data_IF_027410265612
#
_entry.id   IF_027410265612
#
_cell.length_a   1.000
_cell.length_b   1.000
_cell.length_c   1.000
_cell.angle_alpha   90.00
_cell.angle_beta   90.00
_cell.angle_gamma   90.00
#
_symmetry.space_group_name_H-M   'P 1'
#
loop_
_entity.id
_entity.type
_entity.pdbx_description
1 polymer ?
#
# COMPACT_ATOMS: atom_id res chain seq x y z
N UNK A 1 11.63 -1.34 19.10
CA UNK A 1 12.12 0.19 18.45
C UNK A 1 12.98 0.14 18.06
N UNK A 2 12.89 0.80 16.44
CA UNK A 2 13.53 0.10 15.29
C UNK A 2 12.99 0.57 13.74
N UNK A 3 11.90 0.99 13.40
CA UNK A 3 11.28 1.11 12.08
C UNK A 3 11.53 3.12 12.04
N UNK A 4 11.13 3.94 13.06
CA UNK A 4 11.28 5.09 13.12
C UNK A 4 12.73 5.88 13.16
N UNK A 5 13.64 5.01 13.17
CA UNK A 5 15.18 5.46 12.95
C UNK A 5 16.08 6.12 11.60
N UNK A 6 15.09 5.19 10.81
CA UNK A 6 15.46 4.92 9.56
C UNK A 6 14.73 6.09 8.33
N UNK A 7 13.71 6.65 8.91
CA UNK A 7 12.51 7.31 8.41
C UNK A 7 13.42 8.65 8.36
N UNK A 8 13.89 8.89 9.66
CA UNK A 8 13.81 10.43 9.85
C UNK A 8 15.39 11.18 9.15
N UNK A 9 16.49 9.97 8.93
CA UNK A 9 17.79 10.55 7.52
C UNK A 9 16.84 10.31 6.10
N UNK A 10 16.04 9.62 6.24
CA UNK A 10 15.91 9.71 4.47
C UNK A 10 15.22 11.11 4.42
N UNK A 11 14.06 11.45 5.03
CA UNK A 11 13.50 13.26 4.91
C UNK A 11 14.12 13.79 4.90
N UNK A 12 15.51 13.97 5.93
CA UNK A 12 15.93 14.17 5.76
C UNK A 12 17.13 14.68 4.63
N UNK A 13 17.92 13.68 3.86
CA UNK A 13 18.41 13.30 2.86
C UNK A 13 17.57 13.98 1.73
N UNK A 14 16.49 13.58 1.87
CA UNK A 14 15.13 14.48 0.34
C UNK A 14 15.26 16.37 0.67
N UNK A 15 14.99 16.63 1.89
CA UNK A 15 15.10 18.10 2.34
C UNK A 15 16.12 19.01 1.79
N UNK A 16 17.26 18.04 2.15
CA UNK A 16 18.55 18.76 2.04
C UNK A 16 19.86 18.86 0.81
N UNK A 17 19.52 17.55 0.37
CA UNK A 17 20.27 16.70 -0.78
C UNK A 17 19.20 16.15 -1.82
N UNK A 18 17.94 16.34 -1.98
CA UNK A 18 17.21 16.18 -2.91
C UNK A 18 17.70 14.61 -3.75
N UNK A 19 18.12 13.48 -3.19
CA UNK A 19 18.17 12.26 -3.19
C UNK A 19 17.11 11.64 -2.24
N UNK A 20 16.49 10.81 -3.16
CA UNK A 20 15.79 9.84 -2.75
C UNK A 20 16.92 8.32 -2.17
N UNK A 21 16.97 7.68 -1.66
CA UNK A 21 18.00 6.55 -1.19
C UNK A 21 17.38 5.06 -2.11
N UNK A 22 18.35 4.81 -3.31
CA UNK A 22 17.45 3.47 -3.65
C UNK A 22 17.09 2.59 -3.35
N UNK A 23 18.38 2.15 -2.26
CA UNK A 23 18.04 1.11 -1.15
C UNK A 23 17.04 0.82 -0.35
N UNK A 24 16.62 2.23 0.03
CA UNK A 24 15.31 2.14 1.18
C UNK A 24 14.14 2.25 0.01
N UNK A 25 13.88 2.50 -1.09
CA UNK A 25 13.08 2.83 -2.11
C UNK A 25 12.69 1.50 -2.54
N UNK A 26 13.57 0.48 -2.73
CA UNK A 26 13.61 -0.74 -3.16
C UNK A 26 13.28 -1.36 -2.30
N UNK A 27 13.67 -1.37 -0.60
CA UNK A 27 13.04 -1.81 0.57
C UNK A 27 11.66 -1.75 0.45
N UNK A 28 11.44 -0.22 0.39
CA UNK A 28 9.57 -0.28 0.58
C UNK A 28 8.81 -1.31 -0.42
N UNK A 29 9.45 -0.88 -1.98
CA UNK A 29 8.71 -1.26 -2.61
C UNK A 29 8.26 -2.75 -2.23
N UNK A 30 9.43 -3.52 -2.62
CA UNK A 30 9.08 -4.93 -1.81
C UNK A 30 8.70 -5.60 -0.63
N UNK A 31 8.72 -4.63 0.35
CA UNK A 31 8.13 -4.81 1.66
C UNK A 31 6.26 -4.84 0.78
N UNK A 32 6.34 -4.01 0.14
CA UNK A 32 4.94 -3.77 -0.06
C UNK A 32 4.21 -4.82 -0.97
N UNK A 33 5.18 -4.58 -2.22
CA UNK A 33 4.96 -6.36 -2.82
C UNK A 33 4.25 -7.49 -2.12
N UNK A 34 5.23 -7.90 -1.27
CA UNK A 34 5.31 -9.07 -0.20
C UNK A 34 3.82 -8.55 0.47
N UNK A 35 4.04 -7.62 1.12
CA UNK A 35 2.68 -7.29 2.12
C UNK A 35 1.45 -7.48 1.13
N UNK A 36 1.31 -6.87 0.48
CA UNK A 36 0.32 -7.63 -0.53
C UNK A 36 -0.41 -8.81 -1.07
N UNK A 37 0.71 -9.50 -1.20
CA UNK A 37 0.99 -10.86 -1.35
C UNK A 37 0.44 -11.59 -0.19
N UNK A 38 0.64 -11.56 0.60
CA UNK A 38 0.56 -11.94 2.73
C UNK A 38 -1.40 -11.24 2.18
N UNK A 39 -1.65 -10.27 2.31
CA UNK A 39 -2.90 -9.82 2.39
C UNK A 39 -3.73 -10.00 1.30
N UNK A 40 -3.09 -10.57 -0.01
CA UNK A 40 -4.41 -11.43 -0.81
C UNK A 40 -4.46 -13.10 -0.57
N UNK A 41 -3.62 -13.73 0.08
CA UNK A 41 -4.01 -14.35 0.53
C UNK A 41 -4.73 -15.05 1.76
N UNK A 42 -4.56 -13.86 2.79
CA UNK A 42 -5.39 -13.82 4.04
C UNK A 42 -6.77 -13.36 3.94
N UNK A 43 -7.05 -12.52 2.61
CA UNK A 43 -8.05 -12.76 2.22
C UNK A 43 -8.71 -13.33 1.39
N UNK A 44 -8.39 -14.41 0.94
CA UNK A 44 -8.73 -15.49 -0.03
C UNK A 44 -8.71 -15.17 -1.30
N UNK A 45 -8.14 -13.80 -1.80
CA UNK A 45 -8.30 -13.52 -3.34
C UNK A 45 -7.07 -14.68 -4.07
N UNK A 46 -6.36 -15.03 -3.26
CA UNK A 46 -5.33 -16.13 -4.53
C UNK A 46 -4.69 -16.70 -3.69
N UNK A 47 -5.13 -18.39 -3.62
CA UNK A 47 -5.02 -19.67 -3.09
C UNK A 47 -3.24 -19.65 -2.80
N UNK A 48 -1.88 -19.44 -3.37
CA UNK A 48 -1.19 -19.67 -4.00
C UNK A 48 -0.41 -18.81 -2.74
N UNK A 49 0.32 -19.63 -1.79
CA UNK A 49 1.21 -19.27 -1.05
C UNK A 49 2.26 -18.42 -1.23
N UNK A 50 2.70 -17.07 -0.33
CA UNK A 50 2.93 -16.02 -0.78
C UNK A 50 3.99 -16.33 -0.50
N UNK A 51 5.28 -16.26 -1.95
CA UNK A 51 6.21 -16.36 -1.98
C UNK A 51 7.10 -14.74 -1.65
N UNK A 52 8.53 -15.08 -0.48
CA UNK A 52 9.57 -13.78 -0.51
C UNK A 52 10.49 -13.55 -1.56
N UNK A 53 10.65 -14.78 -2.16
CA UNK A 53 11.75 -14.15 -3.34
C UNK A 53 11.00 -14.59 -4.92
N UNK A 54 10.14 -15.01 -5.39
CA UNK A 54 9.20 -15.61 -6.60
C UNK A 54 8.68 -14.23 -7.13
N UNK A 55 8.47 -13.86 -7.73
CA UNK A 55 7.09 -13.18 -8.76
C UNK A 55 6.01 -13.79 -8.40
N UNK A 56 5.07 -13.25 -8.04
CA UNK A 56 4.07 -13.66 -8.15
C UNK A 56 2.79 -12.88 -9.23
N UNK A 57 1.10 -13.24 -9.26
CA UNK A 57 0.88 -12.15 -9.71
C UNK A 57 -0.02 -10.88 -9.45
N UNK A 58 0.66 -10.28 -8.11
CA UNK A 58 0.46 -9.05 -7.42
C UNK A 58 1.67 -8.50 -7.95
N UNK A 59 1.77 -7.51 -9.34
CA UNK A 59 2.46 -6.89 -10.35
C UNK A 59 1.97 -5.19 -9.16
N UNK A 60 2.70 -4.51 -8.88
CA UNK A 60 2.97 -3.22 -8.13
C UNK A 60 4.43 -3.34 -8.23
N UNK A 61 4.07 -1.87 -9.73
CA UNK A 61 5.39 -1.06 -10.28
C UNK A 61 5.40 0.21 -9.40
N UNK A 62 6.18 0.69 -9.36
CA UNK A 62 6.26 2.51 -9.00
C UNK A 62 7.42 2.50 -9.87
N UNK A 63 7.13 4.12 -10.78
CA UNK A 63 8.04 4.29 -11.43
C UNK A 63 9.13 4.91 -10.34
N UNK A 64 10.55 5.23 -10.45
CA UNK A 64 11.68 5.66 -9.75
C UNK A 64 11.25 7.13 -9.29
N UNK A 65 10.92 8.07 -8.34
CA UNK A 65 10.72 9.07 -8.43
C UNK A 65 11.99 9.93 -8.64
N UNK A 66 11.44 10.92 -9.52
CA UNK A 66 12.56 12.40 -10.04
C UNK A 66 12.31 13.16 -9.07
N UNK A 67 13.28 13.25 -7.39
CA UNK A 67 13.32 13.69 -6.72
C UNK A 67 13.89 15.39 -6.83
N UNK A 68 13.84 15.52 -7.79
CA UNK A 68 14.66 16.81 -8.08
C UNK A 68 13.45 17.85 -8.68
N UNK A 69 12.43 17.21 -9.53
CA UNK A 69 10.77 18.25 -9.54
C UNK A 69 9.90 18.14 -8.62
N UNK A 70 10.22 17.16 -6.93
CA UNK A 70 9.30 17.31 -6.15
C UNK A 70 9.73 18.28 -5.23
N UNK A 71 8.55 18.93 -4.38
CA UNK A 71 8.71 19.92 -3.62
C UNK A 71 9.41 19.68 -2.27
N UNK A 72 10.39 20.25 -1.65
CA UNK A 72 11.19 19.93 -0.56
C UNK A 72 10.59 19.38 0.81
N UNK A 73 9.47 20.43 1.27
CA UNK A 73 8.99 20.48 1.84
C UNK A 73 8.19 19.49 2.17
N UNK A 74 7.03 19.22 1.09
CA UNK A 74 5.99 18.21 1.08
C UNK A 74 6.35 17.34 1.90
N UNK A 75 7.61 16.50 1.73
CA UNK A 75 7.58 15.26 2.66
C UNK A 75 6.71 15.67 4.26
N UNK A 76 6.92 16.69 5.06
CA UNK A 76 6.56 16.59 5.90
C UNK A 76 4.91 17.01 6.51
N UNK A 77 4.50 17.79 5.06
CA UNK A 77 3.04 18.15 5.67
C UNK A 77 2.51 16.70 4.61
N UNK A 78 2.98 15.89 3.66
CA UNK A 78 2.00 14.69 3.40
C UNK A 78 1.67 13.73 4.25
N UNK A 79 2.00 13.38 5.38
CA UNK A 79 2.00 12.94 6.90
C UNK A 79 0.54 13.11 7.42
N UNK A 80 0.56 14.65 7.26
CA UNK A 80 -1.06 15.21 7.92
C UNK A 80 -1.86 15.29 6.92
N UNK A 81 -1.97 15.39 5.67
CA UNK A 81 -2.43 15.34 4.47
C UNK A 81 -3.50 13.75 4.50
N UNK A 82 -2.28 12.82 4.66
CA UNK A 82 -2.50 11.51 4.68
C UNK A 82 -3.61 11.18 5.75
N UNK A 83 -3.88 11.67 6.88
CA UNK A 83 -4.68 11.45 7.99
C UNK A 83 -6.25 11.38 7.82
N UNK A 84 -7.01 12.41 6.95
CA UNK A 84 -7.89 11.67 6.10
C UNK A 84 -8.21 10.23 5.59
N UNK A 85 -7.29 10.14 4.65
CA UNK A 85 -7.13 9.12 4.15
C UNK A 85 -7.49 7.61 5.06
N UNK A 86 -6.44 8.10 6.21
CA UNK A 86 -6.09 6.59 7.04
C UNK A 86 -7.27 6.40 7.60
N UNK A 87 -7.94 7.12 8.51
CA UNK A 87 -9.30 7.44 8.85
C UNK A 87 -10.23 6.70 7.92
N UNK A 88 -10.65 7.00 6.65
CA UNK A 88 -11.99 6.14 5.78
C UNK A 88 -11.06 4.56 5.67
N UNK A 89 -9.50 4.68 5.53
CA UNK A 89 -8.72 3.05 5.32
C UNK A 89 -9.41 2.65 5.72
N UNK A 90 -9.68 2.89 7.59
CA UNK A 90 -9.41 2.22 8.95
C UNK A 90 -11.02 1.64 8.50
N UNK A 91 -12.00 2.66 8.55
CA UNK A 91 -13.73 2.07 8.07
C UNK A 91 -13.76 0.73 7.61
N UNK A 92 -13.02 1.56 6.13
CA UNK A 92 -13.36 0.44 4.94
C UNK A 92 -12.33 -0.79 4.76
N UNK A 93 -11.33 -1.05 6.00
CA UNK A 93 -10.47 -2.54 6.16
C UNK A 93 -11.37 -3.18 6.91
N UNK A 94 -12.14 -2.57 8.30
CA UNK A 94 -12.74 -3.02 8.75
C UNK A 94 -13.87 -3.70 7.85
N UNK A 95 -14.33 -3.29 6.97
CA UNK A 95 -15.88 -3.95 6.31
C UNK A 95 -14.90 -4.78 5.26
N UNK A 96 -13.59 -4.79 4.77
CA UNK A 96 -12.74 -5.63 4.29
C UNK A 96 -12.81 -7.29 4.76
N UNK A 97 -12.38 -7.08 6.35
CA UNK A 97 -12.10 -7.90 7.20
C UNK A 97 -13.40 -8.72 7.38
N UNK A 98 -14.57 -7.87 7.59
CA UNK A 98 -16.02 -8.33 7.29
C UNK A 98 -16.69 -9.28 6.35
N UNK A 99 -15.86 -8.22 4.93
CA UNK A 99 -16.04 -8.76 3.77
C UNK A 99 -15.07 -10.22 3.73
N UNK A 100 -14.25 -10.53 4.49
CA UNK A 100 -13.41 -11.53 4.14
C UNK A 100 -14.44 -12.92 4.53
N UNK A 101 -14.49 -12.66 5.67
CA UNK A 101 -15.14 -13.49 6.63
C UNK A 101 -16.40 -13.94 6.07
N UNK A 102 -17.00 -13.29 5.55
CA UNK A 102 -18.88 -13.16 4.65
C UNK A 102 -18.08 -13.96 3.54
N UNK A 103 -17.05 -13.71 2.77
CA UNK A 103 -16.57 -14.67 1.63
C UNK A 103 -15.92 -16.07 1.98
N UNK A 104 -15.46 -16.51 3.37
CA UNK A 104 -14.91 -17.63 3.60
C UNK A 104 -15.97 -18.85 3.70
N UNK A 105 -17.43 -17.89 4.40
CA UNK A 105 -18.54 -18.85 4.56
C UNK A 105 -19.11 -18.94 3.35
N UNK A 106 -18.80 -17.76 2.38
CA UNK A 106 -19.69 -18.49 0.88
C UNK A 106 -18.59 -19.28 -0.07
N UNK A 107 -17.72 -19.23 -0.05
CA UNK A 107 -16.66 -19.86 -0.55
C UNK A 107 -16.94 -21.50 0.11
N UNK A 108 -17.08 -21.75 1.18
CA UNK A 108 -17.38 -22.94 1.89
C UNK A 108 -19.00 -23.48 1.10
N UNK A 109 -19.70 -22.91 0.76
CA UNK A 109 -21.49 -23.29 0.16
C UNK A 109 -21.42 -23.16 -0.85
N UNK A 110 -20.79 -22.35 -1.62
CA UNK A 110 -21.19 -22.21 -3.34
C UNK A 110 -19.49 -22.85 -4.15
N UNK A 111 -18.99 -22.66 -3.25
CA UNK A 111 -17.31 -23.01 -3.95
C UNK A 111 -16.50 -21.74 -4.89
N UNK A 112 -17.48 -20.53 -4.53
CA UNK A 112 -16.65 -19.58 -5.14
C UNK A 112 -16.59 -18.28 -4.96
N UNK A 113 -15.59 -17.30 -4.92
CA UNK A 113 -15.76 -16.18 -4.13
C UNK A 113 -16.61 -15.26 -4.56
N UNK A 114 -17.80 -14.41 -4.18
CA UNK A 114 -18.65 -13.41 -4.56
C UNK A 114 -18.12 -12.34 -4.84
N UNK A 115 -17.95 -12.23 -6.31
CA UNK A 115 -17.65 -10.95 -6.97
C UNK A 115 -17.86 -9.79 -6.77
N UNK A 116 -18.83 -9.42 -5.87
CA UNK A 116 -19.21 -7.97 -5.22
C UNK A 116 -18.33 -7.70 -4.01
N UNK A 117 -17.97 -8.79 -2.95
CA UNK A 117 -17.15 -9.08 -1.92
C UNK A 117 -15.84 -8.83 -3.02
N UNK A 118 -15.36 -9.36 -3.87
CA UNK A 118 -13.91 -9.46 -4.19
C UNK A 118 -13.46 -7.83 -4.79
N UNK A 119 -14.66 -7.28 -5.55
CA UNK A 119 -13.86 -5.73 -5.89
C UNK A 119 -13.86 -4.88 -5.10
N UNK A 120 -14.58 -5.09 -3.85
CA UNK A 120 -14.49 -4.24 -2.92
C UNK A 120 -13.17 -4.43 -2.10
N UNK A 121 -12.81 -5.73 -1.47
CA UNK A 121 -11.88 -6.23 -0.92
C UNK A 121 -10.29 -5.34 -1.83
N UNK A 122 -10.22 -5.85 -3.28
CA UNK A 122 -9.30 -5.28 -4.23
C UNK A 122 -9.25 -4.11 -4.28
N UNK A 123 -10.66 -3.40 -4.21
CA UNK A 123 -10.17 -1.82 -3.75
C UNK A 123 -10.01 -1.22 -2.72
N UNK A 124 -10.49 -1.48 -1.44
CA UNK A 124 -9.76 -0.96 -0.32
C UNK A 124 -8.05 -1.51 -0.53
N UNK A 125 -7.38 -2.60 -1.07
CA UNK A 125 -6.33 -2.69 -1.51
C UNK A 125 -5.39 -1.98 -2.30
N UNK A 126 -6.20 -1.80 -3.47
CA UNK A 126 -5.58 -0.91 -4.42
C UNK A 126 -5.36 0.87 -3.74
N UNK A 127 -6.47 1.36 -3.08
CA UNK A 127 -6.33 2.14 -2.34
C UNK A 127 -5.49 2.32 -1.20
N UNK A 128 -5.15 1.68 -0.36
CA UNK A 128 -4.00 1.47 0.61
C UNK A 128 -2.79 1.44 0.16
N UNK A 129 -2.76 0.86 -1.55
CA UNK A 129 -1.16 0.88 -1.90
C UNK A 129 -1.25 2.47 -2.71
N UNK A 130 -2.22 3.17 -2.80
CA UNK A 130 -2.19 4.71 -3.14
C UNK A 130 -1.70 5.58 -2.31
N UNK A 131 -1.89 5.49 -1.37
CA UNK A 131 -1.86 6.05 -0.14
C UNK A 131 -0.55 5.99 0.37
N UNK A 132 -0.17 4.63 1.44
CA UNK A 132 1.32 4.18 1.11
C UNK A 132 2.11 4.83 -0.08
N UNK A 133 1.72 4.97 -1.68
CA UNK A 133 3.12 5.21 -2.05
C UNK A 133 3.40 6.46 -2.20
N UNK A 134 2.03 7.21 -1.63
CA UNK A 134 1.72 9.14 -1.70
C UNK A 134 3.09 9.49 -0.26
N UNK A 135 2.26 8.78 0.93
CA UNK A 135 2.63 9.11 2.28
C UNK A 135 4.38 8.52 2.54
N UNK A 136 4.36 7.42 2.53
CA UNK A 136 5.53 6.23 3.01
C UNK A 136 6.17 6.15 2.01
N UNK A 137 6.59 6.08 0.73
CA UNK A 137 7.27 5.79 -0.08
C UNK A 137 7.91 6.80 -0.65
N UNK A 138 6.65 8.31 -0.63
CA UNK A 138 7.00 9.39 -0.95
C UNK A 138 7.05 9.13 -2.60
N UNK A 139 6.51 8.77 -3.91
CA UNK A 139 6.93 8.43 -5.00
C UNK A 139 6.17 9.15 -5.94
N UNK A 140 5.11 9.85 -5.37
CA UNK A 140 4.51 11.23 -6.07
C UNK A 140 4.16 12.15 -5.07
N UNK A 141 4.10 12.75 -5.85
CA UNK A 141 3.08 14.92 -5.04
C UNK A 141 2.20 14.44 -5.24
N UNK A 142 1.70 14.04 -5.99
CA UNK A 142 0.50 13.86 -6.16
C UNK A 142 -0.72 13.56 -5.53
N UNK A 143 -1.77 14.21 -5.08
CA UNK A 143 -2.71 13.75 -4.03
C UNK A 143 -3.68 12.51 -4.63
N UNK A 144 -3.44 11.43 -3.47
CA UNK A 144 -4.52 10.37 -4.02
C UNK A 144 -5.87 10.05 -4.11
N UNK A 145 -6.87 10.02 -4.95
CA UNK A 145 -8.07 10.15 -5.01
C UNK A 145 -9.07 9.54 -4.01
N UNK A 146 -9.72 10.06 -3.65
CA UNK A 146 -10.63 9.26 -2.47
C UNK A 146 -11.37 8.09 -3.41
N UNK A 147 -11.11 7.39 -3.92
CA UNK A 147 -11.67 6.09 -4.79
C UNK A 147 -11.08 4.94 -4.42
N UNK A 148 -11.89 3.74 -4.61
CA UNK A 148 -11.68 2.56 -4.49
C UNK A 148 -11.09 2.16 -5.69
N UNK A 149 -11.47 2.99 -7.20
CA UNK A 149 -10.65 2.03 -8.61
C UNK A 149 -9.99 3.40 -8.92
#
# INVERSE_FOLDING_TARGET
>A
IGGGAVFLPVVLMILFRQKYPRWWFDWNLNLLRFSNRVTAYLALLDDRYPSTDEEQGVHLDFPYPDVRQMNRWLPLVKWFLAIPHYFVLLFLGLGALVAVIVAWFAILFTGTYPRSLFDYVVGVLRWSNRVTGYAFTLVTDEYPPFRLS
#
